data_IF_533279058941
#
_entry.id   IF_533279058941
#
_cell.length_a   1.000
_cell.length_b   1.000
_cell.length_c   1.000
_cell.angle_alpha   90.00
_cell.angle_beta   90.00
_cell.angle_gamma   90.00
#
_symmetry.space_group_name_H-M   'P 1'
#
loop_
_entity.id
_entity.type
_entity.pdbx_description
1 polymer ?
#
# COMPACT_ATOMS: atom_id res chain seq x y z
N UNK A 1 -1.51 6.44 -7.73
CA UNK A 1 -1.87 6.70 -6.14
C UNK A 1 -0.39 7.18 -5.49
N UNK A 2 0.48 7.74 -5.98
CA UNK A 2 1.39 8.83 -5.22
C UNK A 2 1.26 9.53 -4.71
N UNK A 3 0.84 9.63 -3.26
CA UNK A 3 0.65 10.40 -2.52
C UNK A 3 1.83 11.53 -2.54
N UNK A 4 1.56 12.46 -3.62
CA UNK A 4 2.50 13.64 -3.52
C UNK A 4 2.06 15.32 -2.43
N UNK A 5 0.55 14.86 -1.93
CA UNK A 5 0.00 15.63 -1.39
C UNK A 5 0.11 15.65 0.04
N UNK A 6 0.02 14.49 0.75
CA UNK A 6 0.15 14.09 2.04
C UNK A 6 1.44 13.78 2.42
N UNK A 7 2.22 13.12 1.76
CA UNK A 7 3.33 12.15 1.67
C UNK A 7 3.05 11.36 2.86
N UNK A 8 2.44 10.63 3.11
CA UNK A 8 1.90 9.33 4.27
C UNK A 8 2.67 8.51 3.96
N UNK A 9 3.81 8.36 4.45
CA UNK A 9 4.95 7.04 5.28
C UNK A 9 3.74 6.22 5.33
N UNK A 10 3.80 4.69 4.30
CA UNK A 10 2.80 3.41 4.77
C UNK A 10 1.36 3.18 4.07
N UNK A 11 1.09 4.02 3.72
CA UNK A 11 -0.17 4.19 2.70
C UNK A 11 -0.01 2.83 1.89
N UNK A 12 1.01 2.45 1.09
CA UNK A 12 1.23 1.79 0.20
C UNK A 12 0.79 -0.08 0.46
N UNK A 13 0.99 -0.02 1.45
CA UNK A 13 0.57 -1.76 1.93
C UNK A 13 -1.14 -2.07 1.84
N UNK A 14 -1.84 -0.82 2.94
CA UNK A 14 -3.32 -1.35 2.88
C UNK A 14 -4.54 -0.90 1.25
N UNK A 15 -3.07 0.46 0.69
CA UNK A 15 -3.79 0.62 -0.12
C UNK A 15 -3.82 -0.62 -1.85
N UNK A 16 -2.64 -1.26 -1.37
CA UNK A 16 -2.75 -2.74 -2.49
C UNK A 16 -3.22 -3.50 -2.04
N UNK A 17 -3.55 -3.31 -0.59
CA UNK A 17 -4.97 -4.51 -0.17
C UNK A 17 -6.03 -4.04 -0.56
N UNK A 18 -6.06 -3.26 -0.55
CA UNK A 18 -7.75 -2.49 -0.75
C UNK A 18 -8.12 -2.69 -2.26
N UNK A 19 -6.79 -2.85 -3.26
CA UNK A 19 -7.07 -2.64 -4.68
C UNK A 19 -7.32 -4.13 -4.90
N UNK A 20 -6.56 -5.27 -4.44
CA UNK A 20 -6.82 -6.42 -4.52
C UNK A 20 -8.29 -6.89 -4.39
N UNK A 21 -8.66 -6.15 -3.15
CA UNK A 21 -10.28 -6.29 -2.67
C UNK A 21 -11.05 -6.25 -3.54
N UNK A 22 -11.13 -4.99 -4.40
CA UNK A 22 -11.89 -4.22 -5.43
C UNK A 22 -11.74 -5.10 -6.60
N UNK A 23 -10.53 -5.54 -6.98
CA UNK A 23 -10.19 -6.12 -8.44
C UNK A 23 -9.56 -7.48 -7.91
N UNK A 24 -9.89 -8.66 -7.54
CA UNK A 24 -9.38 -10.16 -7.34
C UNK A 24 -8.65 -10.24 -8.56
N UNK A 25 -9.36 -10.31 -9.65
CA UNK A 25 -8.68 -10.76 -11.29
C UNK A 25 -7.60 -10.39 -11.55
N UNK A 26 -6.95 -8.91 -10.75
CA UNK A 26 -5.80 -8.05 -12.01
C UNK A 26 -4.93 -7.93 -10.35
N UNK A 27 -3.69 -8.56 -11.07
CA UNK A 27 -2.09 -8.61 -10.10
C UNK A 27 -2.08 -7.21 -9.96
N UNK A 28 -1.84 -7.08 -8.39
CA UNK A 28 -1.21 -5.61 -7.25
C UNK A 28 -0.02 -5.72 -6.91
N UNK A 29 0.79 -4.54 -7.16
CA UNK A 29 1.62 -4.26 -6.73
C UNK A 29 2.34 -3.07 -5.70
N UNK A 30 2.67 -3.32 -4.57
CA UNK A 30 2.78 -2.13 -3.66
C UNK A 30 4.52 -1.72 -4.14
N UNK A 31 4.76 -1.04 -3.74
CA UNK A 31 6.01 0.11 -3.90
C UNK A 31 6.09 0.31 -2.98
N UNK A 32 6.95 0.27 -1.73
CA UNK A 32 6.83 1.10 -0.10
C UNK A 32 8.74 0.58 0.11
N UNK A 33 8.93 2.23 0.65
CA UNK A 33 10.05 1.56 1.25
C UNK A 33 10.27 0.78 2.60
N UNK A 34 11.20 0.43 3.61
CA UNK A 34 11.26 -0.51 4.34
C UNK A 34 10.63 0.18 6.03
N UNK A 35 10.92 1.91 5.96
CA UNK A 35 10.21 2.24 7.30
C UNK A 35 8.65 2.74 6.93
N UNK A 36 7.96 2.81 5.46
CA UNK A 36 6.73 2.53 5.30
C UNK A 36 5.81 1.85 5.43
N UNK A 37 6.75 0.56 4.83
CA UNK A 37 6.00 -1.03 5.05
C UNK A 37 6.43 -1.41 6.67
N UNK A 38 6.97 -1.09 7.12
CA UNK A 38 7.11 -1.67 8.62
C UNK A 38 5.70 -0.79 9.39
N UNK A 39 5.25 0.59 9.22
CA UNK A 39 4.24 0.94 10.06
C UNK A 39 3.15 0.42 9.83
N UNK A 40 3.05 -0.56 8.72
CA UNK A 40 1.39 -1.32 8.85
C UNK A 40 1.84 -2.62 8.28
N UNK A 41 3.04 -2.98 9.01
CA UNK A 41 2.95 -4.70 8.03
C UNK A 41 2.27 -5.68 9.12
N UNK A 42 1.60 -5.26 9.86
CA UNK A 42 0.62 -6.15 10.91
C UNK A 42 -0.62 -6.58 10.12
N UNK A 43 -0.69 -5.68 9.12
CA UNK A 43 -1.60 -5.56 8.21
C UNK A 43 -1.74 -6.98 7.26
N UNK A 44 -0.39 -7.61 7.02
CA UNK A 44 -0.25 -9.06 6.56
C UNK A 44 -0.39 -9.82 7.33
#
# INVERSE_FOLDING_TARGET
LLDNALATMGAGLPSAMGAHLVHPDRRVMAICGDGGFMMNSQEL
#
